data_IF_166698712369
#
_entry.id   IF_166698712369
#
_cell.length_a   1.000
_cell.length_b   1.000
_cell.length_c   1.000
_cell.angle_alpha   90.00
_cell.angle_beta   90.00
_cell.angle_gamma   90.00
#
_symmetry.space_group_name_H-M   'P 1'
#
loop_
_entity.id
_entity.type
_entity.pdbx_description
1 polymer ?
#
# COMPACT_ATOMS: atom_id res chain seq x y z
N UNK A 1 -23.55 7.80 -19.81
CA UNK A 1 -23.13 6.72 -18.41
C UNK A 1 -21.71 6.42 -18.71
N UNK A 2 -20.85 5.92 -17.97
CA UNK A 2 -19.12 5.58 -18.38
C UNK A 2 -19.54 4.47 -17.17
N UNK A 3 -19.25 3.22 -17.60
CA UNK A 3 -19.13 2.10 -16.28
C UNK A 3 -17.21 2.00 -16.64
N UNK A 4 -16.55 1.64 -15.30
CA UNK A 4 -15.13 1.81 -15.26
C UNK A 4 -14.86 0.30 -14.81
N UNK A 5 -13.72 -0.14 -15.34
CA UNK A 5 -12.82 -0.98 -15.04
C UNK A 5 -12.07 -1.07 -14.06
N UNK A 6 -11.64 -2.04 -12.90
CA UNK A 6 -10.45 -1.74 -12.06
C UNK A 6 -9.57 -3.04 -12.19
N UNK A 7 -8.33 -2.76 -12.14
CA UNK A 7 -7.73 -3.87 -11.43
C UNK A 7 -7.10 -3.43 -10.17
N UNK A 8 -6.85 -4.60 -9.51
CA UNK A 8 -5.90 -4.48 -8.31
C UNK A 8 -4.78 -5.04 -8.20
N UNK A 9 -3.80 -4.75 -7.76
CA UNK A 9 -2.61 -4.96 -7.14
C UNK A 9 -2.21 -4.99 -5.69
N UNK A 10 -1.11 -6.09 -5.37
CA UNK A 10 -1.09 -5.90 -4.00
C UNK A 10 0.18 -5.79 -3.59
N UNK A 11 0.58 -4.94 -2.64
CA UNK A 11 2.04 -4.43 -2.32
C UNK A 11 2.28 -4.40 -0.60
N UNK A 12 3.79 -4.76 -0.42
CA UNK A 12 3.85 -4.72 1.29
C UNK A 12 4.12 -3.01 0.97
N UNK A 13 4.39 -2.33 2.07
CA UNK A 13 5.00 -1.11 2.70
C UNK A 13 5.73 -1.76 3.34
N UNK A 14 6.52 -0.58 3.95
CA UNK A 14 7.02 -0.84 4.78
C UNK A 14 7.41 0.79 5.40
N UNK A 15 8.00 0.71 6.89
CA UNK A 15 8.52 2.30 7.16
C UNK A 15 8.73 2.24 8.95
N UNK A 16 10.20 2.75 9.53
CA UNK A 16 10.52 2.80 10.59
C UNK A 16 9.57 3.67 11.84
N UNK A 17 8.77 4.41 10.96
CA UNK A 17 7.95 5.15 11.82
C UNK A 17 6.54 4.93 12.21
N UNK A 18 5.58 4.18 11.39
CA UNK A 18 4.31 4.14 11.65
C UNK A 18 3.61 2.85 10.31
N UNK A 19 2.08 3.03 10.53
CA UNK A 19 1.59 2.11 9.76
C UNK A 19 1.12 3.16 8.27
N UNK A 20 0.35 4.21 8.68
CA UNK A 20 0.27 5.52 8.13
C UNK A 20 1.52 5.43 6.64
N UNK A 21 2.77 5.51 7.53
CA UNK A 21 3.84 5.92 6.74
C UNK A 21 3.88 5.08 5.51
N UNK A 22 3.85 3.57 6.46
CA UNK A 22 4.11 2.36 5.26
C UNK A 22 2.95 2.31 4.30
N UNK A 23 2.32 2.85 4.42
CA UNK A 23 0.64 2.65 3.24
C UNK A 23 1.27 3.87 2.58
N UNK A 24 1.62 5.01 2.86
CA UNK A 24 1.70 5.98 2.11
C UNK A 24 2.86 5.96 1.00
N UNK A 25 3.84 5.50 1.52
CA UNK A 25 5.51 4.96 1.20
C UNK A 25 4.84 3.72 -0.21
N UNK A 26 4.09 3.18 0.16
CA UNK A 26 3.70 1.97 -0.72
C UNK A 26 2.84 2.58 -1.66
N UNK A 27 1.89 3.54 -1.58
CA UNK A 27 1.45 3.84 -2.70
C UNK A 27 1.94 5.08 -3.46
N UNK A 28 3.05 6.32 -2.82
CA UNK A 28 4.03 7.09 -3.48
C UNK A 28 4.89 6.27 -4.61
N UNK A 29 5.20 5.22 -3.90
CA UNK A 29 6.17 4.00 -4.84
C UNK A 29 4.95 3.69 -6.11
N UNK A 30 3.98 3.38 -5.87
CA UNK A 30 3.63 2.45 -6.97
C UNK A 30 2.69 3.77 -7.55
N UNK A 31 2.46 4.92 -7.51
CA UNK A 31 1.91 5.59 -8.61
C UNK A 31 3.17 6.35 -9.59
N UNK A 32 4.42 6.31 -9.18
CA UNK A 32 5.48 6.04 -9.99
C UNK A 32 5.42 5.15 -11.41
N UNK A 33 4.49 4.06 -11.09
CA UNK A 33 4.46 3.35 -12.58
C UNK A 33 3.38 2.95 -12.93
N UNK A 34 2.40 3.06 -11.89
CA UNK A 34 0.70 2.80 -12.05
C UNK A 34 -0.12 3.76 -12.49
N UNK A 35 -0.95 4.43 -13.18
CA UNK A 35 -1.63 5.30 -13.13
C UNK A 35 -2.78 5.21 -12.95
N UNK A 36 -3.94 6.31 -12.43
CA UNK A 36 -5.74 6.15 -12.06
C UNK A 36 -5.41 5.38 -10.87
N UNK A 37 -5.03 5.38 -9.79
CA UNK A 37 -4.49 4.61 -8.46
C UNK A 37 -5.92 5.68 -8.30
N UNK A 38 -7.20 5.08 -7.72
CA UNK A 38 -8.18 5.21 -6.90
C UNK A 38 -7.84 4.93 -5.50
N UNK A 39 -8.20 4.11 -4.84
CA UNK A 39 -8.36 3.56 -3.72
C UNK A 39 -6.95 2.67 -3.20
N UNK A 40 -6.75 2.06 -2.07
CA UNK A 40 -6.35 1.37 -1.46
C UNK A 40 -7.01 0.33 -0.44
N UNK A 41 -6.51 -0.91 -0.37
CA UNK A 41 -7.47 -1.33 0.86
C UNK A 41 -6.28 -2.08 1.69
N UNK A 42 -6.52 -2.05 3.13
CA UNK A 42 -5.50 -2.77 3.63
C UNK A 42 -5.92 -4.12 3.91
N UNK A 43 -4.85 -5.39 3.80
CA UNK A 43 -4.84 -6.35 4.04
C UNK A 43 -4.31 -7.23 5.80
N UNK A 44 -3.34 -6.85 5.82
CA UNK A 44 -3.03 -6.97 6.62
C UNK A 44 -1.81 -6.11 7.16
N UNK A 45 -1.52 -5.81 8.87
CA UNK A 45 -0.50 -5.18 9.39
C UNK A 45 0.25 -6.05 10.47
N UNK A 46 1.78 -6.17 10.02
CA UNK A 46 2.57 -6.42 10.60
C UNK A 46 3.74 -5.45 11.12
N UNK A 47 4.64 -6.38 11.99
CA UNK A 47 5.82 -5.31 11.92
C UNK A 47 7.05 -6.59 12.10
N UNK A 48 8.37 -5.68 12.32
CA UNK A 48 9.56 -6.50 12.46
C UNK A 48 9.92 -6.12 14.05
N UNK A 49 9.96 -7.07 15.06
CA UNK A 49 10.95 -6.62 16.56
C UNK A 49 12.07 -7.23 16.65
N UNK A 50 12.80 -6.27 16.85
CA UNK A 50 14.08 -6.59 17.13
C UNK A 50 14.78 -5.77 18.45
N UNK A 51 15.13 -6.96 19.37
CA UNK A 51 15.59 -6.67 20.87
C UNK A 51 14.57 -5.70 21.29
N UNK A 52 13.05 -6.03 21.59
CA UNK A 52 12.14 -5.73 21.93
C UNK A 52 11.77 -4.60 21.79
N UNK A 53 12.09 -4.00 20.65
CA UNK A 53 11.50 -2.71 20.29
C UNK A 53 11.04 -3.12 18.54
N UNK A 54 9.91 -2.35 18.20
CA UNK A 54 9.28 -2.40 16.57
C UNK A 54 10.37 -1.62 15.96
N UNK A 55 10.80 -2.91 15.02
CA UNK A 55 12.40 -2.14 14.07
C UNK A 55 11.42 -1.44 12.57
N UNK A 56 10.07 -2.42 12.36
CA UNK A 56 9.79 -1.86 11.32
C UNK A 56 8.22 -2.42 11.34
N UNK A 57 7.39 -1.20 10.62
CA UNK A 57 5.77 -1.22 10.52
C UNK A 57 5.97 -1.83 8.94
N UNK A 58 5.07 -3.10 8.77
CA UNK A 58 4.87 -3.43 7.17
C UNK A 58 3.44 -3.45 7.17
N UNK A 59 2.69 -2.83 6.12
CA UNK A 59 1.40 -2.98 6.26
C UNK A 59 1.69 -3.50 4.37
N UNK A 60 0.64 -4.99 4.52
CA UNK A 60 0.16 -5.84 2.75
C UNK A 60 -1.15 -4.64 2.33
N UNK A 61 -1.10 -4.20 1.29
CA UNK A 61 -2.29 -3.68 0.66
C UNK A 61 -2.37 -3.84 -0.52
N UNK A 62 -3.51 -3.72 -1.30
CA UNK A 62 -3.91 -3.69 -2.71
C UNK A 62 -4.52 -2.37 -2.71
N UNK A 63 -3.76 -1.86 -4.17
CA UNK A 63 -4.16 -0.45 -4.48
C UNK A 63 -5.33 -0.78 -5.83
N UNK A 64 -6.51 -0.30 -6.03
CA UNK A 64 -6.77 -0.38 -7.22
C UNK A 64 -6.96 0.96 -7.95
N UNK A 65 -6.62 0.33 -9.39
CA UNK A 65 -6.77 1.20 -10.40
C UNK A 65 -7.58 1.18 -11.34
N UNK A 66 -8.07 2.18 -12.00
CA UNK A 66 -8.87 2.53 -13.05
C UNK A 66 -7.80 1.74 -14.67
N UNK A 67 -8.38 0.73 -15.62
CA UNK A 67 -7.92 1.05 -16.44
C UNK A 67 -8.57 1.33 -17.99
N UNK A 68 -7.78 1.39 -18.50
CA UNK A 68 -8.56 2.44 -19.89
C UNK A 68 -8.77 1.18 -20.99
#
# INVERSE_FOLDING_TARGET
MTAHTYKLIELVGSSPTSTDDAIRNAVRKASATVKHIDWFQVIETRGHVAEGNVAHFQVTLKIGFRIE
#
